data_IF_532107355065
#
_entry.id   IF_532107355065
#
_cell.length_a   1.000
_cell.length_b   1.000
_cell.length_c   1.000
_cell.angle_alpha   90.00
_cell.angle_beta   90.00
_cell.angle_gamma   90.00
#
_symmetry.space_group_name_H-M   'P 1'
#
loop_
_entity.id
_entity.type
_entity.pdbx_description
1 polymer ?
#
# COMPACT_ATOMS: atom_id res chain seq x y z
N UNK A 1 24.85 -5.96 16.68
CA UNK A 1 24.49 -4.94 16.22
C UNK A 1 24.17 -3.80 17.05
N UNK A 2 24.03 -2.68 16.30
CA UNK A 2 23.69 -1.27 17.49
C UNK A 2 22.10 -1.06 17.65
N UNK A 3 21.60 -0.61 18.81
CA UNK A 3 20.21 -0.73 18.21
C UNK A 3 19.61 0.05 17.11
N UNK A 4 18.76 -0.45 16.43
CA UNK A 4 17.84 0.59 15.49
C UNK A 4 16.70 0.78 16.78
N UNK A 5 16.58 2.13 16.18
CA UNK A 5 15.94 2.92 16.97
C UNK A 5 14.49 3.11 15.85
N UNK A 6 13.39 3.02 15.77
CA UNK A 6 12.27 2.66 14.69
C UNK A 6 11.38 4.00 15.37
N UNK A 7 10.95 4.79 14.20
CA UNK A 7 10.02 6.62 14.71
C UNK A 7 8.80 5.91 14.01
N UNK A 8 7.34 6.16 14.08
CA UNK A 8 6.77 5.56 14.11
C UNK A 8 5.31 6.57 14.51
N UNK A 9 4.57 6.63 13.47
CA UNK A 9 2.87 7.84 13.87
C UNK A 9 2.36 7.03 15.23
N UNK A 10 1.91 7.92 16.08
CA UNK A 10 1.18 7.39 17.23
C UNK A 10 -0.28 5.92 17.01
N UNK A 11 -0.54 6.42 15.71
CA UNK A 11 -2.00 6.06 15.43
C UNK A 11 -1.40 4.47 14.91
N UNK A 12 0.03 3.85 14.85
CA UNK A 12 0.31 2.40 13.98
C UNK A 12 -0.70 1.58 14.85
N UNK A 13 -0.69 1.35 15.52
CA UNK A 13 -2.08 0.22 16.16
C UNK A 13 -3.64 0.12 16.03
N UNK A 14 -4.09 1.75 15.80
CA UNK A 14 -5.38 1.59 15.76
C UNK A 14 -6.03 0.65 14.60
N UNK A 15 -6.86 -0.24 15.48
CA UNK A 15 -7.32 -1.53 14.87
C UNK A 15 -8.97 -0.82 13.93
N UNK A 16 -9.29 0.40 14.38
CA UNK A 16 -10.42 1.20 13.45
C UNK A 16 -10.06 1.59 12.36
N UNK A 17 -8.76 1.94 12.26
CA UNK A 17 -7.96 2.72 10.94
C UNK A 17 -6.65 1.96 10.21
N UNK A 18 -6.95 0.77 9.91
CA UNK A 18 -6.04 -0.01 9.10
C UNK A 18 -5.42 1.04 8.26
N UNK A 19 -4.28 0.60 7.88
CA UNK A 19 -3.25 1.27 6.89
C UNK A 19 -2.53 0.45 6.22
N UNK A 20 -2.26 0.41 5.17
CA UNK A 20 -1.04 -0.77 4.34
C UNK A 20 0.44 -0.30 4.75
N UNK A 21 0.58 1.25 4.93
CA UNK A 21 1.74 1.74 5.54
C UNK A 21 2.12 0.84 6.94
N UNK A 22 0.93 1.32 8.08
CA UNK A 22 0.78 0.63 9.34
C UNK A 22 1.21 -0.74 9.47
N UNK A 23 0.92 -1.32 8.46
CA UNK A 23 0.73 -2.93 8.71
C UNK A 23 2.50 -3.08 7.97
N UNK A 24 2.92 -2.30 7.24
CA UNK A 24 4.22 -2.49 6.45
C UNK A 24 5.55 -2.37 7.48
N UNK A 25 5.27 -1.21 8.25
CA UNK A 25 5.68 -1.04 9.24
C UNK A 25 5.90 -2.23 10.65
N UNK A 26 4.77 -2.50 10.83
CA UNK A 26 4.57 -3.77 11.73
C UNK A 26 5.73 -4.95 11.83
N UNK A 27 5.30 -5.56 10.34
CA UNK A 27 6.25 -6.36 9.73
C UNK A 27 7.39 -6.06 9.49
N UNK A 28 7.54 -4.97 8.96
CA UNK A 28 9.74 -4.89 8.97
C UNK A 28 9.84 -4.48 10.55
N UNK A 29 9.45 -3.90 11.55
CA UNK A 29 10.18 -3.82 12.61
C UNK A 29 9.97 -5.57 13.44
N UNK A 30 9.04 -6.17 13.54
CA UNK A 30 8.95 -7.64 13.65
C UNK A 30 10.05 -8.68 12.62
N UNK A 31 10.50 -8.26 11.55
CA UNK A 31 11.41 -9.23 10.69
C UNK A 31 13.01 -8.64 11.22
N UNK A 32 12.99 -6.83 11.43
CA UNK A 32 14.32 -7.03 11.64
C UNK A 32 14.99 -7.21 13.33
N UNK A 33 13.94 -7.39 14.09
CA UNK A 33 14.11 -8.18 15.24
C UNK A 33 14.35 -9.38 15.52
N UNK A 34 13.31 -10.42 13.95
CA UNK A 34 13.33 -11.55 14.09
C UNK A 34 15.27 -11.90 12.89
N UNK A 35 15.76 -11.05 12.40
CA UNK A 35 16.89 -10.58 11.98
C UNK A 35 17.84 -10.64 12.89
N UNK A 36 17.77 -10.61 14.39
CA UNK A 36 18.87 -10.31 15.48
C UNK A 36 19.06 -8.69 15.73
N UNK A 37 18.21 -7.77 14.99
CA UNK A 37 18.32 -6.43 15.60
C UNK A 37 17.68 -6.68 16.74
N UNK A 38 18.65 -5.11 17.68
CA UNK A 38 17.81 -4.77 19.16
C UNK A 38 17.32 -3.49 18.45
N UNK A 39 15.56 -3.23 18.28
CA UNK A 39 14.87 -2.27 18.25
C UNK A 39 14.10 -1.97 19.20
N UNK A 40 14.42 -0.72 19.15
CA UNK A 40 13.67 0.26 19.90
C UNK A 40 12.58 0.96 19.19
N UNK A 41 11.29 1.05 19.41
CA UNK A 41 10.49 1.78 18.62
C UNK A 41 9.79 2.43 20.02
N UNK A 42 9.14 3.64 18.55
CA UNK A 42 9.04 5.46 19.33
C UNK A 42 7.34 5.49 18.48
N UNK A 43 6.71 5.09 19.17
CA UNK A 43 5.40 6.16 18.89
C UNK A 43 5.09 7.27 19.06
N UNK A 44 5.11 8.23 17.90
CA UNK A 44 5.34 9.70 18.24
C UNK A 44 4.08 10.08 18.03
N UNK A 45 2.99 10.29 19.49
CA UNK A 45 1.84 11.21 19.29
C UNK A 45 1.84 12.01 17.88
N UNK A 46 0.55 12.26 17.47
CA UNK A 46 0.02 13.63 16.62
C UNK A 46 -0.95 13.34 15.61
N UNK A 47 -0.93 14.89 14.67
CA UNK A 47 -2.07 14.48 13.65
C UNK A 47 -0.92 14.25 12.26
N UNK A 48 -0.17 13.18 12.31
CA UNK A 48 0.42 12.89 11.19
C UNK A 48 -0.35 12.71 9.85
N UNK A 49 0.37 13.22 8.56
CA UNK A 49 1.56 14.25 8.44
C UNK A 49 1.10 15.38 8.37
N UNK A 50 0.24 16.25 9.23
CA UNK A 50 -0.12 17.83 10.02
C UNK A 50 0.38 17.89 11.21
N UNK A 51 1.43 17.61 11.65
CA UNK A 51 1.48 17.70 13.07
C UNK A 51 1.71 19.24 13.55
N UNK A 52 1.23 19.49 15.04
CA UNK A 52 1.29 20.92 15.55
C UNK A 52 2.88 20.99 15.99
N UNK A 53 2.97 22.27 16.25
CA UNK A 53 4.30 22.83 17.10
C UNK A 53 5.11 21.81 18.06
N UNK A 54 3.94 21.87 18.95
CA UNK A 54 4.28 20.64 20.21
C UNK A 54 5.02 19.12 19.81
N UNK A 55 3.81 18.88 18.92
CA UNK A 55 4.15 17.33 18.41
C UNK A 55 6.05 17.19 17.88
N UNK A 56 6.07 18.83 16.92
CA UNK A 56 7.16 18.39 16.22
C UNK A 56 8.46 18.88 17.20
N UNK A 57 7.92 19.67 18.44
CA UNK A 57 9.46 19.49 19.81
C UNK A 57 9.17 18.42 20.01
N UNK A 58 8.54 17.54 20.50
CA UNK A 58 8.42 15.98 21.17
C UNK A 58 9.63 15.21 20.45
N UNK A 59 8.74 15.15 19.13
CA UNK A 59 10.19 14.40 17.93
C UNK A 59 11.68 14.69 18.20
N UNK A 60 11.73 15.90 17.77
CA UNK A 60 13.09 16.80 18.44
C UNK A 60 13.81 16.55 19.51
N UNK A 61 12.70 16.46 20.46
CA UNK A 61 13.77 15.96 21.78
C UNK A 61 13.70 14.06 21.88
N UNK A 62 13.08 12.94 21.33
CA UNK A 62 12.91 11.73 21.02
C UNK A 62 14.86 11.84 20.21
N UNK A 63 14.47 12.64 18.95
CA UNK A 63 15.80 12.37 18.27
C UNK A 63 17.03 13.02 19.04
N UNK A 64 16.75 13.94 20.03
CA UNK A 64 18.26 14.64 20.92
C UNK A 64 18.48 13.25 21.51
N UNK A 65 17.81 12.88 22.56
CA UNK A 65 18.31 11.88 23.32
C UNK A 65 18.64 11.08 22.82
N UNK A 66 18.89 10.59 21.17
CA UNK A 66 19.44 9.32 20.95
C UNK A 66 21.13 9.16 20.88
N UNK A 67 21.22 8.49 20.69
CA UNK A 67 23.71 8.35 20.38
C UNK A 67 23.79 8.58 19.53
N UNK A 68 25.18 9.32 19.39
CA UNK A 68 25.59 9.71 18.42
C UNK A 68 26.00 7.80 17.52
N UNK A 69 25.80 8.53 16.28
CA UNK A 69 26.26 7.31 15.49
C UNK A 69 24.60 6.01 15.43
N UNK A 70 23.82 6.55 15.89
CA UNK A 70 22.18 5.61 16.13
C UNK A 70 21.73 5.23 14.77
N UNK A 71 21.35 4.16 13.89
CA UNK A 71 20.76 4.10 13.42
C UNK A 71 19.02 4.43 13.67
N UNK A 72 18.35 5.01 12.97
CA UNK A 72 17.10 5.65 12.74
C UNK A 72 16.16 5.34 11.72
N UNK A 73 15.08 4.64 11.83
CA UNK A 73 14.31 4.28 10.32
C UNK A 73 12.95 5.32 11.20
N UNK A 74 13.00 6.20 10.27
CA UNK A 74 11.82 6.80 10.82
C UNK A 74 10.69 6.60 9.58
N UNK A 75 9.60 6.72 10.10
CA UNK A 75 8.22 6.62 8.64
C UNK A 75 8.30 7.67 7.99
N UNK A 76 7.55 7.66 7.00
CA UNK A 76 7.92 8.61 5.65
C UNK A 76 6.90 10.04 6.25
N UNK A 77 5.41 9.06 6.87
CA UNK A 77 4.41 10.28 7.41
C UNK A 77 5.02 11.37 8.24
N UNK A 78 5.93 10.51 8.94
CA UNK A 78 7.04 11.48 10.30
C UNK A 78 8.08 12.13 9.92
N UNK A 79 8.87 11.70 8.81
CA UNK A 79 10.34 12.32 8.26
C UNK A 79 9.47 13.53 7.15
N UNK A 80 8.79 13.46 6.57
CA UNK A 80 8.94 13.94 5.57
C UNK A 80 8.04 15.53 5.53
N UNK A 81 7.88 15.56 7.19
CA UNK A 81 7.10 17.10 7.85
C UNK A 81 8.15 17.95 8.69
N UNK A 82 8.94 17.13 8.74
CA UNK A 82 9.80 17.43 10.27
C UNK A 82 11.39 17.50 9.28
N UNK A 83 11.96 18.37 8.28
CA UNK A 83 12.98 18.72 7.70
C UNK A 83 13.93 19.57 9.02
N UNK A 84 13.66 20.53 9.53
CA UNK A 84 14.40 21.14 10.22
C UNK A 84 14.72 20.15 11.66
N UNK A 85 14.42 18.98 12.64
CA UNK A 85 14.87 18.39 13.22
C UNK A 85 15.88 17.17 12.72
N UNK A 86 15.33 17.01 11.36
CA UNK A 86 16.21 15.82 10.52
C UNK A 86 17.74 17.19 10.46
N UNK A 87 17.55 17.66 9.74
CA UNK A 87 18.54 18.51 9.53
C UNK A 87 19.70 18.99 10.69
N UNK A 88 18.74 19.12 11.78
CA UNK A 88 19.80 19.30 13.41
C UNK A 88 20.42 18.01 13.42
N UNK A 89 19.83 17.14 13.30
CA UNK A 89 20.91 16.02 13.86
C UNK A 89 21.10 15.05 12.65
N UNK A 90 21.24 15.32 11.15
CA UNK A 90 21.91 14.82 10.18
C UNK A 90 23.36 14.26 10.10
N UNK A 91 24.05 15.33 11.17
CA UNK A 91 25.26 15.03 11.27
C UNK A 91 26.07 13.55 12.30
N UNK A 92 25.21 13.47 13.33
CA UNK A 92 25.43 12.63 14.22
C UNK A 92 24.35 11.54 14.58
N UNK A 93 23.31 11.53 13.72
CA UNK A 93 22.33 10.10 13.58
C UNK A 93 22.72 9.89 12.12
N UNK A 94 22.60 8.17 12.39
CA UNK A 94 22.21 7.66 10.92
C UNK A 94 20.74 7.63 10.34
N UNK A 95 19.99 8.65 9.84
CA UNK A 95 18.82 8.66 9.79
C UNK A 95 18.57 8.22 8.44
N UNK A 96 17.64 7.01 8.06
CA UNK A 96 16.69 6.30 7.16
C UNK A 96 15.35 6.37 7.13
N UNK A 97 15.02 7.47 6.53
CA UNK A 97 13.60 7.66 5.79
C UNK A 97 12.85 6.23 5.20
N UNK A 98 11.37 6.27 5.45
CA UNK A 98 11.13 4.60 4.89
C UNK A 98 9.81 5.94 4.02
N UNK A 99 10.07 6.21 2.86
CA UNK A 99 8.93 6.57 2.54
C UNK A 99 8.06 5.58 1.96
N UNK A 100 6.51 5.93 2.38
CA UNK A 100 5.45 5.00 1.33
C UNK A 100 4.62 5.52 0.27
N UNK A 101 4.62 6.79 0.63
CA UNK A 101 3.88 7.84 -0.06
C UNK A 101 4.65 9.37 -0.38
N UNK A 102 5.20 9.44 -1.78
CA UNK A 102 5.96 10.57 -1.56
C UNK A 102 4.66 11.98 -1.51
N UNK A 103 5.50 13.11 -1.57
CA UNK A 103 4.78 14.23 -0.63
C UNK A 103 4.63 15.54 -1.39
N UNK A 104 6.08 15.08 -2.78
CA UNK A 104 6.28 15.90 -3.88
C UNK A 104 6.49 17.78 -3.77
N UNK A 105 6.78 18.05 -2.21
CA UNK A 105 6.58 19.25 -1.66
C UNK A 105 7.96 19.62 -1.31
N UNK A 106 8.81 21.13 -0.92
CA UNK A 106 10.25 21.36 -0.24
C UNK A 106 10.63 21.10 0.95
N UNK A 107 9.57 20.71 1.99
CA UNK A 107 9.92 19.81 3.29
C UNK A 107 9.82 18.30 2.96
N UNK A 108 9.81 17.66 2.42
CA UNK A 108 10.31 16.34 1.77
C UNK A 108 11.67 16.32 1.46
N UNK A 109 11.93 17.49 0.13
CA UNK A 109 13.20 17.40 -0.58
C UNK A 109 14.12 17.98 0.78
N UNK A 110 14.42 18.66 1.66
CA UNK A 110 14.93 18.60 2.43
C UNK A 110 15.19 17.61 3.80
N UNK A 111 13.64 17.11 4.08
CA UNK A 111 13.99 16.33 4.97
C UNK A 111 15.30 14.62 4.13
N UNK A 112 14.69 14.37 2.97
CA UNK A 112 16.05 13.56 2.23
C UNK A 112 16.77 14.10 1.70
N UNK A 113 17.03 15.21 1.71
CA UNK A 113 18.47 15.49 1.22
C UNK A 113 19.25 15.74 3.14
N UNK A 114 18.78 15.42 4.01
CA UNK A 114 19.43 15.45 5.42
C UNK A 114 19.74 13.74 5.51
N UNK A 115 18.81 13.39 4.89
CA UNK A 115 19.35 11.85 5.49
C UNK A 115 20.37 11.10 4.98
N UNK A 116 20.64 9.89 5.81
CA UNK A 116 21.98 9.11 5.18
C UNK A 116 21.49 8.29 4.03
N UNK A 117 20.52 7.52 3.98
CA UNK A 117 19.93 6.71 3.07
C UNK A 117 18.36 7.15 3.38
N UNK A 118 17.45 6.53 1.82
CA UNK A 118 16.57 6.51 1.78
C UNK A 118 15.64 4.89 1.59
N UNK A 119 14.46 5.05 1.89
CA UNK A 119 13.86 3.53 1.72
C UNK A 119 12.54 3.74 1.08
N UNK A 120 12.45 3.32 -0.12
CA UNK A 120 11.05 3.87 -0.91
C UNK A 120 10.56 2.26 -0.62
N UNK A 121 9.20 2.06 -0.54
CA UNK A 121 8.33 0.73 -0.37
C UNK A 121 8.20 0.51 -2.17
N UNK A 122 8.53 0.98 -3.05
CA UNK A 122 8.58 0.36 -4.66
C UNK A 122 9.19 0.82 -5.47
N UNK A 123 9.38 0.34 -6.79
CA UNK A 123 10.17 1.17 -7.90
C UNK A 123 9.96 2.28 -7.72
N UNK A 124 8.49 2.28 -8.41
CA UNK A 124 7.54 3.74 -8.67
C UNK A 124 8.11 4.77 -7.71
N UNK A 125 8.12 4.90 -6.71
CA UNK A 125 8.17 5.52 -5.08
C UNK A 125 9.90 5.77 -5.53
N UNK A 126 10.67 5.09 -5.84
CA UNK A 126 12.08 5.17 -5.60
C UNK A 126 12.22 6.38 -7.48
N UNK A 127 11.61 5.63 -8.04
CA UNK A 127 12.00 6.52 -9.15
C UNK A 127 11.62 8.14 -9.78
N UNK A 128 10.46 8.13 -8.46
CA UNK A 128 9.25 9.59 -8.24
C UNK A 128 10.92 10.34 -7.59
N UNK A 129 11.03 9.85 -6.08
CA UNK A 129 11.77 10.58 -5.35
C UNK A 129 12.99 10.97 -6.04
N UNK A 130 13.98 10.30 -7.04
CA UNK A 130 15.04 10.31 -7.67
C UNK A 130 14.82 11.93 -8.88
N UNK A 131 13.56 11.39 -9.53
CA UNK A 131 13.59 12.38 -10.19
C UNK A 131 12.54 13.74 -10.07
N UNK A 132 11.79 13.62 -9.16
CA UNK A 132 11.58 15.01 -8.21
C UNK A 132 12.92 15.92 -7.51
N UNK A 133 13.74 15.00 -6.85
CA UNK A 133 14.74 15.74 -5.74
C UNK A 133 15.68 15.51 -5.99
N UNK A 134 16.51 14.99 -7.29
CA UNK A 134 17.65 14.75 -7.73
C UNK A 134 18.40 14.34 -6.84
N UNK A 135 18.29 13.01 -5.83
CA UNK A 135 18.91 11.96 -4.97
C UNK A 135 19.69 11.11 -5.32
N UNK A 136 21.23 11.41 -5.08
CA UNK A 136 21.70 10.16 -5.45
C UNK A 136 21.61 8.75 -5.40
N UNK A 137 21.36 7.99 -6.69
CA UNK A 137 20.45 6.84 -6.99
C UNK A 137 20.78 5.87 -5.82
N UNK A 138 22.20 5.62 -5.68
CA UNK A 138 22.90 5.00 -4.63
C UNK A 138 22.29 5.04 -3.29
N UNK A 139 21.70 6.38 -2.97
CA UNK A 139 21.02 6.28 -1.62
C UNK A 139 19.79 6.00 -0.75
N UNK A 140 19.22 6.00 -2.43
CA UNK A 140 17.63 5.24 -2.46
C UNK A 140 17.38 3.68 -2.72
N UNK A 141 17.10 3.07 -1.95
CA UNK A 141 16.94 1.44 -1.71
C UNK A 141 15.05 1.47 -1.93
N UNK A 142 15.15 0.20 -2.72
CA UNK A 142 13.73 -0.04 -3.01
C UNK A 142 13.46 -1.67 -1.90
N UNK A 143 12.51 -1.51 -1.16
CA UNK A 143 12.50 -2.45 0.12
C UNK A 143 10.31 -2.38 -0.57
N UNK A 144 10.28 -3.19 -1.38
CA UNK A 144 8.50 -3.65 -1.84
C UNK A 144 8.42 -4.56 -0.47
N UNK A 145 6.98 -3.95 -0.22
CA UNK A 145 6.00 -4.98 0.49
C UNK A 145 6.20 -6.24 0.18
N UNK A 146 6.68 -7.73 1.10
CA UNK A 146 6.06 -8.48 1.14
C UNK A 146 4.65 -9.12 1.29
N UNK A 147 4.56 -10.30 0.76
CA UNK A 147 2.93 -10.60 1.27
C UNK A 147 3.15 -11.92 2.05
N UNK A 148 2.13 -12.34 2.79
CA UNK A 148 1.75 -13.20 3.53
C UNK A 148 1.38 -14.88 2.77
N UNK A 149 1.89 -16.02 2.70
CA UNK A 149 0.99 -17.08 2.01
C UNK A 149 0.07 -17.42 2.54
N UNK A 150 -1.23 -17.79 1.52
CA UNK A 150 -2.31 -18.00 1.90
C UNK A 150 -3.09 -19.17 0.85
N UNK A 151 -4.03 -19.82 1.53
CA UNK A 151 -4.95 -20.62 0.69
C UNK A 151 -5.29 -20.09 -0.82
N UNK A 152 -5.08 -20.84 -1.97
CA UNK A 152 -5.54 -20.48 -3.07
C UNK A 152 -6.90 -20.39 -3.13
N UNK A 153 -7.91 -19.64 -3.84
CA UNK A 153 -9.45 -19.27 -3.79
C UNK A 153 -10.15 -20.04 -4.87
N UNK A 154 -10.89 -20.72 -4.65
CA UNK A 154 -11.19 -21.90 -5.56
C UNK A 154 -12.32 -21.14 -7.05
N UNK A 155 -12.54 -19.33 -6.62
CA UNK A 155 -13.57 -18.71 -7.41
C UNK A 155 -14.60 -19.64 -7.99
N UNK A 156 -15.54 -18.80 -8.26
CA UNK A 156 -16.54 -19.44 -9.01
C UNK A 156 -16.83 -19.78 -10.17
N UNK A 157 -17.68 -20.99 -10.88
CA UNK A 157 -17.86 -20.29 -12.72
C UNK A 157 -17.95 -19.46 -12.77
N UNK A 158 -19.19 -18.62 -12.43
CA UNK A 158 -19.60 -17.27 -13.32
C UNK A 158 -18.61 -15.88 -12.94
N UNK A 159 -18.06 -16.31 -11.99
CA UNK A 159 -16.67 -15.33 -12.31
C UNK A 159 -17.68 -13.65 -11.15
N UNK A 160 -18.66 -13.66 -10.50
CA UNK A 160 -19.60 -12.98 -10.54
C UNK A 160 -19.24 -11.93 -9.04
N UNK A 161 -18.72 -12.90 -7.96
CA UNK A 161 -18.32 -12.17 -6.61
C UNK A 161 -17.07 -11.35 -6.46
N UNK A 162 -17.71 -10.06 -6.99
CA UNK A 162 -16.34 -8.72 -6.68
C UNK A 162 -15.66 -8.58 -5.46
N UNK A 163 -14.53 -7.86 -5.28
CA UNK A 163 -14.12 -7.78 -3.66
C UNK A 163 -13.28 -6.55 -4.53
N UNK A 164 -13.41 -5.04 -3.56
CA UNK A 164 -12.49 -3.81 -3.66
C UNK A 164 -12.23 -4.05 -1.89
N UNK A 165 -10.68 -3.84 -1.85
CA UNK A 165 -10.08 -3.86 -0.47
C UNK A 165 -9.29 -2.55 -0.65
N UNK A 166 -10.10 -1.79 0.19
CA UNK A 166 -9.51 -0.21 0.39
C UNK A 166 -10.49 0.94 1.04
N UNK A 167 -9.90 1.42 1.91
CA UNK A 167 -10.90 2.63 2.23
C UNK A 167 -11.54 3.32 1.47
N UNK A 168 -12.80 3.81 1.85
CA UNK A 168 -13.33 3.61 1.32
C UNK A 168 -13.59 5.61 0.84
N UNK A 169 -12.55 6.35 0.08
CA UNK A 169 -12.08 7.30 0.05
C UNK A 169 -11.86 7.67 -1.69
N UNK A 170 -12.36 9.06 -1.45
CA UNK A 170 -11.90 9.84 -3.20
C UNK A 170 -10.93 9.33 -4.09
N UNK A 171 -9.49 9.07 -3.62
CA UNK A 171 -8.76 8.47 -4.12
C UNK A 171 -8.47 7.14 -4.73
N UNK A 172 -9.16 6.34 -3.45
CA UNK A 172 -9.71 5.01 -3.77
C UNK A 172 -10.80 4.40 -5.10
N UNK A 173 -10.91 5.27 -5.80
CA UNK A 173 -11.74 5.56 -6.92
C UNK A 173 -13.41 4.70 -6.57
N UNK A 174 -14.20 4.09 -5.56
CA UNK A 174 -15.32 3.55 -5.47
C UNK A 174 -15.72 4.12 -6.34
N UNK A 175 -16.42 5.23 -6.82
CA UNK A 175 -16.90 6.34 -7.33
C UNK A 175 -16.91 5.82 -8.98
N UNK A 176 -15.92 6.22 -9.89
CA UNK A 176 -15.23 5.02 -10.68
C UNK A 176 -15.72 3.87 -11.31
N UNK A 177 -16.12 2.69 -9.45
CA UNK A 177 -16.16 1.76 -9.78
C UNK A 177 -17.82 1.06 -9.98
N UNK A 178 -18.52 2.35 -9.17
CA UNK A 178 -19.96 2.44 -9.07
C UNK A 178 -20.59 2.90 -10.84
N UNK A 179 -20.18 4.08 -11.31
CA UNK A 179 -20.28 4.47 -12.50
C UNK A 179 -19.74 3.28 -13.76
N UNK A 180 -18.96 2.51 -13.83
CA UNK A 180 -19.07 1.25 -14.34
C UNK A 180 -19.52 0.28 -14.26
N UNK A 181 -19.79 -0.19 -12.73
CA UNK A 181 -20.84 -1.28 -12.96
C UNK A 181 -21.94 -0.86 -13.03
N UNK A 182 -22.64 0.32 -12.90
CA UNK A 182 -23.86 0.52 -13.96
C UNK A 182 -23.76 0.71 -15.33
N UNK A 183 -22.90 0.56 -16.01
CA UNK A 183 -22.85 0.39 -16.76
C UNK A 183 -23.08 -0.99 -17.43
N UNK A 184 -22.50 -2.09 -16.29
CA UNK A 184 -22.69 -3.77 -16.46
C UNK A 184 -23.91 -4.23 -15.50
N UNK A 185 -24.75 -3.05 -15.70
CA UNK A 185 -25.76 -3.86 -14.79
C UNK A 185 -27.03 -4.69 -15.08
N UNK A 186 -26.39 -5.10 -16.09
CA UNK A 186 -27.49 -5.92 -17.27
C UNK A 186 -26.80 -7.46 -17.12
N UNK A 187 -25.64 -7.76 -16.05
CA UNK A 187 -24.79 -8.69 -16.05
C UNK A 187 -24.84 -9.16 -14.49
N UNK A 188 -24.89 -10.60 -13.98
CA UNK A 188 -24.75 -11.41 -12.48
C UNK A 188 -23.52 -11.06 -12.27
N UNK A 189 -23.34 -10.13 -11.07
CA UNK A 189 -22.29 -9.72 -10.19
C UNK A 189 -22.94 -9.49 -8.74
N UNK A 190 -22.20 -9.17 -7.84
CA UNK A 190 -22.27 -8.73 -6.74
C UNK A 190 -20.67 -7.93 -6.08
N UNK A 191 -20.77 -6.73 -5.62
CA UNK A 191 -19.67 -6.55 -5.06
C UNK A 191 -19.88 -6.52 -3.40
N UNK A 192 -17.97 -6.76 -2.92
CA UNK A 192 -17.95 -6.03 -1.28
C UNK A 192 -17.02 -5.47 -1.36
N UNK A 193 -17.29 -4.00 -0.84
CA UNK A 193 -16.17 -3.04 -0.42
C UNK A 193 -15.75 -3.42 1.00
N UNK A 194 -14.68 -4.13 1.11
CA UNK A 194 -13.94 -3.52 2.92
C UNK A 194 -12.96 -2.64 3.02
N UNK A 195 -13.12 -1.85 4.14
CA UNK A 195 -12.73 -1.10 3.90
C UNK A 195 -13.15 0.31 4.95
N UNK A 196 -12.02 0.85 6.08
CA UNK A 196 -12.62 2.08 6.76
C UNK A 196 -13.55 3.20 6.17
N UNK A 197 -14.85 3.41 6.41
CA UNK A 197 -16.03 4.22 5.60
C UNK A 197 -15.67 5.77 6.37
N UNK A 198 -15.10 6.15 7.61
CA UNK A 198 -15.04 6.87 8.34
C UNK A 198 -13.69 8.10 7.95
N UNK A 199 -13.16 7.25 6.70
CA UNK A 199 -11.70 8.59 6.44
C UNK A 199 -12.17 9.63 5.73
N UNK A 200 -13.51 9.40 4.77
CA UNK A 200 -14.05 10.74 3.75
C UNK A 200 -15.80 10.74 3.96
N UNK A 201 -16.23 10.74 5.18
CA UNK A 201 -17.44 10.30 5.45
C UNK A 201 -18.43 11.14 4.23
N UNK A 202 -18.26 12.81 3.69
CA UNK A 202 -19.04 13.13 2.35
C UNK A 202 -18.81 12.62 1.23
N UNK A 203 -17.65 11.61 0.89
CA UNK A 203 -17.85 11.11 0.06
C UNK A 203 -18.45 9.16 -0.46
N UNK A 204 -18.54 8.97 1.28
CA UNK A 204 -19.35 7.65 1.41
C UNK A 204 -21.09 7.75 1.85
N UNK A 205 -21.22 9.01 1.65
CA UNK A 205 -22.32 9.59 1.55
C UNK A 205 -23.19 9.60 0.14
N UNK A 206 -22.21 10.42 -0.66
CA UNK A 206 -22.16 10.94 -2.48
C UNK A 206 -22.23 9.23 -3.12
N UNK A 207 -21.22 8.10 -2.58
CA UNK A 207 -21.28 7.19 -2.88
C UNK A 207 -22.57 6.45 -2.81
N UNK A 208 -23.03 6.36 -1.81
CA UNK A 208 -24.72 5.70 -1.39
C UNK A 208 -25.52 6.61 -2.05
N UNK A 209 -25.33 7.69 -1.92
CA UNK A 209 -26.85 8.48 -3.11
C UNK A 209 -26.66 8.03 -4.80
N UNK A 210 -25.04 7.79 -5.00
CA UNK A 210 -24.87 6.88 -6.38
C UNK A 210 -25.56 5.53 -6.42
N UNK A 211 -25.33 4.46 -5.97
CA UNK A 211 -25.50 3.32 -5.91
C UNK A 211 -27.16 3.43 -5.52
N UNK A 212 -27.73 4.22 -4.77
CA UNK A 212 -29.21 4.54 -5.12
C UNK A 212 -29.77 4.87 -5.99
N UNK A 213 -29.28 5.60 -6.67
CA UNK A 213 -29.17 6.28 -8.13
C UNK A 213 -29.78 5.20 -9.15
N UNK A 214 -28.45 4.70 -9.10
CA UNK A 214 -27.94 3.37 -9.86
C UNK A 214 -28.62 2.04 -9.99
N UNK A 215 -29.58 2.44 -8.59
CA UNK A 215 -30.26 1.05 -8.37
C UNK A 215 -29.46 -0.46 -8.08
N UNK A 216 -28.49 0.09 -7.70
CA UNK A 216 -26.94 -0.59 -7.17
C UNK A 216 -27.25 -0.99 -5.50
N UNK A 217 -27.81 -0.85 -4.90
CA UNK A 217 -27.68 -0.70 -3.48
C UNK A 217 -27.72 -2.20 -2.99
N UNK A 218 -28.67 -3.56 -3.41
CA UNK A 218 -28.58 -4.21 -2.66
C UNK A 218 -27.55 -5.27 -3.43
N UNK A 219 -26.59 -4.96 -4.63
CA UNK A 219 -25.47 -5.41 -5.07
C UNK A 219 -24.44 -5.28 -4.73
N UNK A 220 -23.87 -4.04 -3.94
CA UNK A 220 -22.91 -3.37 -3.34
C UNK A 220 -22.83 -3.18 -1.97
N UNK A 221 -22.24 -4.28 -1.46
CA UNK A 221 -22.16 -4.29 0.37
C UNK A 221 -20.67 -3.20 1.03
N UNK A 222 -21.28 -2.11 1.60
CA UNK A 222 -20.23 -1.60 2.16
C UNK A 222 -19.76 -2.41 3.21
N UNK A 223 -18.91 -2.83 3.37
CA UNK A 223 -18.29 -3.92 4.81
C UNK A 223 -17.89 -2.98 5.67
N UNK A 224 -17.13 -2.07 5.93
CA UNK A 224 -16.92 -1.40 6.46
C UNK A 224 -15.58 -2.30 6.70
N UNK A 225 -14.01 -1.82 7.63
CA UNK A 225 -13.09 -2.44 7.93
C UNK A 225 -13.29 -4.06 8.09
N UNK A 226 -12.09 -4.84 7.37
CA UNK A 226 -12.38 -6.42 7.64
C UNK A 226 -10.92 -6.98 7.98
N UNK A 227 -10.34 -7.29 8.95
CA UNK A 227 -9.17 -7.48 9.17
C UNK A 227 -9.05 -8.84 9.74
N UNK A 228 -8.07 -10.01 9.44
CA UNK A 228 -7.78 -10.96 9.59
C UNK A 228 -8.61 -12.19 9.40
N UNK A 229 -9.03 -12.94 9.99
CA UNK A 229 -10.12 -14.57 9.24
C UNK A 229 -11.46 -13.60 8.77
N UNK A 230 -11.90 -11.98 9.09
CA UNK A 230 -13.08 -11.72 8.03
C UNK A 230 -12.16 -10.88 7.09
N UNK A 231 -11.47 -10.59 6.89
CA UNK A 231 -11.16 -10.40 5.58
C UNK A 231 -10.10 -11.58 4.41
N UNK A 232 -9.55 -12.52 5.39
CA UNK A 232 -9.50 -13.94 4.67
C UNK A 232 -10.43 -14.47 3.89
N UNK A 233 -11.74 -14.39 4.76
CA UNK A 233 -13.18 -15.13 4.10
C UNK A 233 -13.71 -14.19 3.30
N UNK A 234 -13.58 -12.90 3.44
CA UNK A 234 -14.07 -11.80 2.14
C UNK A 234 -13.13 -12.19 0.60
N UNK A 235 -11.77 -12.94 1.02
CA UNK A 235 -10.85 -12.82 0.15
C UNK A 235 -11.41 -14.44 -0.17
N UNK A 236 -11.56 -15.05 -0.01
CA UNK A 236 -12.30 -16.92 -0.03
C UNK A 236 -13.34 -16.63 -0.81
N UNK A 237 -14.48 -15.82 -0.47
CA UNK A 237 -15.81 -15.79 -1.32
C UNK A 237 -15.95 -14.61 -2.88
N UNK A 238 -14.35 -14.31 -2.86
CA UNK A 238 -14.46 -13.17 -3.87
C UNK A 238 -13.81 -14.15 -5.80
N UNK A 239 -14.21 -13.84 -6.83
CA UNK A 239 -13.53 -14.32 -7.98
C UNK A 239 -12.65 -13.31 -8.24
N UNK A 240 -12.64 -11.90 -8.27
CA UNK A 240 -11.76 -10.87 -9.10
C UNK A 240 -11.41 -10.01 -7.73
N UNK A 241 -9.99 -9.27 -7.34
CA UNK A 241 -10.07 -8.47 -6.84
C UNK A 241 -10.17 -7.01 -8.14
N UNK A 242 -11.40 -6.09 -7.57
CA UNK A 242 -11.02 -4.62 -8.57
C UNK A 242 -10.61 -3.08 -7.68
N UNK A 243 -9.41 -3.12 -8.16
CA UNK A 243 -8.53 -1.25 -7.62
C UNK A 243 -9.15 -0.69 -8.64
N UNK A 244 -9.41 -0.39 -8.25
CA UNK A 244 -10.29 1.61 -9.55
C UNK A 244 -9.24 2.63 -8.90
N UNK A 245 -8.27 2.28 -8.08
CA UNK A 245 -7.41 3.85 -7.65
C UNK A 245 -6.83 4.90 -8.25
N UNK A 246 -7.32 6.26 -8.07
CA UNK A 246 -6.34 7.21 -8.80
C UNK A 246 -4.88 7.26 -8.45
N UNK A 247 -4.61 6.66 -7.07
CA UNK A 247 -3.19 6.98 -7.31
C UNK A 247 -2.57 5.66 -6.09
N UNK A 248 -1.21 5.21 -6.31
CA UNK A 248 -1.10 3.90 -5.40
C UNK A 248 0.66 4.02 -5.97
N UNK A 249 1.12 3.63 -4.56
CA UNK A 249 2.71 3.89 -4.59
C UNK A 249 2.53 2.19 -4.66
N UNK A 250 2.37 1.22 -4.19
CA UNK A 250 2.47 -0.47 -4.66
C UNK A 250 1.56 -1.05 -4.84
N UNK A 251 0.70 -1.40 -3.90
CA UNK A 251 -0.81 -1.84 -3.64
C UNK A 251 -0.55 -3.12 -3.28
N UNK A 252 -0.47 -3.00 -2.23
CA UNK A 252 -0.55 -4.54 -1.28
C UNK A 252 -1.42 -5.50 -1.26
N UNK A 253 -2.54 -4.66 -1.63
CA UNK A 253 -3.84 -5.25 -1.65
C UNK A 253 -4.05 -6.38 -3.10
N UNK A 254 -2.97 -5.77 -4.28
CA UNK A 254 -3.39 -6.51 -5.08
C UNK A 254 -1.88 -7.80 -5.33
N UNK A 255 -1.37 -7.85 -4.49
CA UNK A 255 -0.26 -8.97 -4.01
C UNK A 255 -0.70 -9.96 -3.31
N UNK A 256 -1.84 -9.60 -2.27
CA UNK A 256 -2.52 -10.24 -1.50
C UNK A 256 -3.73 -11.38 -1.99
N UNK A 257 -4.17 -10.61 -3.08
CA UNK A 257 -4.94 -11.16 -4.04
C UNK A 257 -4.15 -12.09 -4.72
N UNK A 258 -3.07 -11.81 -5.19
CA UNK A 258 -2.17 -13.03 -5.89
C UNK A 258 -1.84 -14.05 -5.36
N UNK A 259 -1.43 -13.97 -4.08
CA UNK A 259 -1.03 -14.70 -3.05
C UNK A 259 -2.13 -15.80 -2.59
N UNK A 260 -3.41 -15.67 -3.66
CA UNK A 260 -4.72 -16.25 -3.45
C UNK A 260 -4.94 -16.87 -4.10
N UNK A 261 -4.18 -16.84 -5.62
CA UNK A 261 -4.24 -17.19 -7.00
C UNK A 261 -5.33 -16.65 -7.42
N UNK A 262 -6.09 -15.43 -6.83
CA UNK A 262 -7.04 -14.74 -7.66
C UNK A 262 -6.64 -13.54 -8.91
N UNK A 263 -7.29 -13.07 -9.53
CA UNK A 263 -7.21 -12.22 -10.61
C UNK A 263 -7.42 -10.99 -10.31
N UNK A 264 -7.04 -9.84 -10.71
CA UNK A 264 -6.82 -8.63 -10.18
C UNK A 264 -7.39 -7.92 -11.65
N UNK A 265 -7.99 -6.94 -11.52
CA UNK A 265 -8.86 -6.02 -12.40
C UNK A 265 -8.41 -4.06 -11.70
N UNK A 266 -7.13 -3.40 -11.87
CA UNK A 266 -6.60 -2.14 -11.51
C UNK A 266 -6.36 -1.42 -12.58
N UNK A 267 -6.23 0.03 -11.59
CA UNK A 267 -6.10 0.65 -12.44
C UNK A 267 -4.17 0.91 -13.25
N UNK A 268 -4.38 1.61 -14.13
CA UNK A 268 -2.61 1.63 -14.25
C UNK A 268 -1.99 2.79 -14.05
N UNK A 269 -1.85 2.62 -12.76
CA UNK A 269 -1.13 3.96 -11.82
C UNK A 269 -0.19 3.87 -10.77
N UNK A 270 0.49 4.61 -10.69
CA UNK A 270 1.67 4.45 -9.64
C UNK A 270 2.11 3.17 -9.78
N UNK A 271 2.42 2.34 -8.71
CA UNK A 271 2.95 1.04 -8.54
C UNK A 271 2.14 -0.21 -9.05
N UNK A 272 0.94 0.18 -9.01
CA UNK A 272 0.01 -0.82 -9.27
C UNK A 272 0.40 -2.16 -10.63
N UNK A 273 1.07 -1.49 -11.89
CA UNK A 273 1.67 -1.97 -12.92
C UNK A 273 2.51 -3.47 -12.26
N UNK A 274 3.57 -2.75 -11.37
CA UNK A 274 4.35 -3.52 -11.06
C UNK A 274 3.94 -4.63 -9.55
N UNK A 275 3.64 -4.25 -8.89
CA UNK A 275 2.73 -5.25 -8.08
C UNK A 275 2.00 -6.44 -8.36
N UNK A 276 1.12 -6.13 -9.86
CA UNK A 276 0.41 -6.94 -10.44
C UNK A 276 1.47 -7.81 -11.69
N UNK A 277 2.43 -7.29 -11.87
CA UNK A 277 3.47 -8.28 -12.72
C UNK A 277 3.40 -8.85 -13.98
N UNK A 278 3.94 -10.32 -13.97
CA UNK A 278 3.68 -11.27 -14.77
C UNK A 278 3.92 -12.57 -14.14
N UNK A 279 2.56 -13.16 -14.36
CA UNK A 279 3.52 -14.67 -14.26
C UNK A 279 5.09 -15.12 -15.06
N UNK A 280 5.27 -16.56 -14.80
CA UNK A 280 6.80 -16.75 -15.40
C UNK A 280 7.11 -16.81 -17.03
N UNK A 281 5.47 -17.36 -17.26
CA UNK A 281 5.43 -17.45 -19.36
C UNK A 281 5.37 -16.31 -19.65
N UNK A 282 5.13 -14.86 -19.24
CA UNK A 282 4.73 -13.46 -19.88
C UNK A 282 3.46 -13.23 -19.27
N UNK A 283 2.40 -13.72 -18.79
CA UNK A 283 0.93 -13.62 -19.21
C UNK A 283 0.83 -12.96 -17.64
N UNK A 284 0.28 -11.64 -17.60
CA UNK A 284 -0.22 -10.61 -16.80
C UNK A 284 -1.72 -11.38 -16.06
N UNK A 285 -1.45 -11.77 -14.45
CA UNK A 285 -2.58 -12.28 -14.05
C UNK A 285 -3.34 -11.27 -13.48
N UNK A 286 -3.88 -10.75 -14.51
CA UNK A 286 -5.31 -9.63 -14.54
C UNK A 286 -5.21 -8.58 -15.73
N UNK A 287 -6.07 -7.45 -15.53
CA UNK A 287 -6.14 -6.81 -16.35
C UNK A 287 -6.25 -5.08 -16.13
N UNK A 288 -5.19 -4.60 -16.51
CA UNK A 288 -5.04 -2.85 -16.26
C UNK A 288 -6.21 -1.89 -17.19
N UNK A 289 -6.22 -1.40 -16.35
CA UNK A 289 -7.13 0.20 -17.11
C UNK A 289 -6.90 1.20 -17.20
N UNK A 290 -6.95 2.80 -18.04
CA UNK A 290 -6.49 3.75 -17.39
C UNK A 290 -7.43 4.27 -15.98
N UNK A 291 -6.73 5.07 -15.15
CA UNK A 291 -6.95 5.53 -14.29
C UNK A 291 -8.58 6.37 -14.45
N UNK A 292 -9.48 6.56 -13.81
CA UNK A 292 -10.49 8.02 -13.67
C UNK A 292 -11.24 7.66 -14.85
N UNK A 293 -11.16 6.24 -15.70
CA UNK A 293 -11.96 5.99 -16.84
C UNK A 293 -12.95 4.79 -16.50
N UNK A 294 -14.33 4.94 -15.95
CA UNK A 294 -15.04 4.17 -15.98
C UNK A 294 -15.67 3.32 -17.20
N UNK A 295 -15.64 4.12 -18.58
CA UNK A 295 -15.95 3.39 -19.55
C UNK A 295 -14.76 1.89 -19.78
N UNK A 296 -13.59 2.47 -19.79
CA UNK A 296 -12.45 1.12 -19.58
C UNK A 296 -12.63 0.32 -18.55
N UNK A 297 -12.96 0.52 -17.96
CA UNK A 297 -12.98 -0.23 -16.47
C UNK A 297 -14.71 -0.83 -16.53
N UNK A 298 -15.85 -0.76 -17.20
CA UNK A 298 -16.98 -1.02 -17.47
C UNK A 298 -16.62 -2.93 -18.73
N UNK A 299 -16.04 -2.01 -19.61
CA UNK A 299 -15.31 -2.62 -20.40
C UNK A 299 -14.62 -4.19 -20.50
N UNK A 300 -13.50 -3.42 -19.06
CA UNK A 300 -13.26 -4.50 -18.90
C UNK A 300 -14.00 -5.99 -18.14
N UNK A 301 -15.10 -5.52 -16.71
CA UNK A 301 -15.40 -5.94 -16.30
C UNK A 301 -16.63 -6.67 -16.89
N UNK A 302 -17.00 -6.06 -18.21
CA UNK A 302 -17.76 -7.39 -19.07
C UNK A 302 -17.05 -8.30 -19.68
N UNK A 303 -15.87 -7.91 -20.37
CA UNK A 303 -14.97 -8.85 -21.03
C UNK A 303 -14.54 -9.82 -19.23
N UNK A 304 -14.66 -9.72 -18.57
CA UNK A 304 -14.37 -10.30 -16.98
C UNK A 304 -15.48 -11.55 -17.29
N UNK A 305 -16.61 -10.62 -17.46
CA UNK A 305 -17.93 -11.54 -16.86
C UNK A 305 -18.57 -12.39 -17.62
N UNK A 306 -18.17 -12.31 -18.77
CA UNK A 306 -18.52 -12.88 -20.15
C UNK A 306 -17.57 -13.78 -21.07
N UNK A 307 -16.30 -13.47 -20.68
CA UNK A 307 -15.57 -14.74 -21.41
C UNK A 307 -14.95 -15.81 -20.34
N UNK A 308 -15.39 -17.02 -20.39
CA UNK A 308 -14.91 -18.12 -19.38
C UNK A 308 -13.20 -18.04 -19.53
N UNK A 309 -13.20 -18.28 -20.77
CA UNK A 309 -11.78 -18.34 -20.99
C UNK A 309 -10.79 -17.39 -21.01
N UNK A 310 -11.36 -15.77 -20.95
CA UNK A 310 -10.43 -15.22 -20.32
C UNK A 310 -10.27 -15.08 -18.67
N UNK A 311 -11.25 -15.94 -18.18
CA UNK A 311 -11.74 -15.93 -16.41
C UNK A 311 -10.20 -17.13 -16.37
N UNK A 312 -10.39 -17.89 -16.61
CA UNK A 312 -9.70 -19.23 -16.48
C UNK A 312 -7.89 -18.98 -16.90
N UNK A 313 -7.80 -18.56 -18.13
CA UNK A 313 -6.12 -17.88 -18.44
C UNK A 313 -5.85 -17.50 -17.31
N UNK A 314 -6.57 -15.74 -16.71
CA UNK A 314 -6.33 -15.05 -15.55
C UNK A 314 -5.98 -15.85 -14.64
N UNK A 315 -7.02 -16.97 -14.17
CA UNK A 315 -6.93 -17.34 -12.90
C UNK A 315 -5.45 -18.21 -12.91
N UNK A 316 -5.36 -18.91 -14.09
CA UNK A 316 -3.74 -19.68 -13.94
C UNK A 316 -2.72 -18.57 -13.85
N UNK A 317 -2.57 -17.66 -14.57
CA UNK A 317 -1.24 -16.83 -14.47
C UNK A 317 -1.67 -16.29 -12.92
N UNK A 318 -2.51 -16.05 -12.10
CA UNK A 318 -2.21 -15.90 -11.33
C UNK A 318 -1.85 -16.45 -10.07
N UNK A 319 -2.65 -17.84 -10.47
CA UNK A 319 -1.63 -19.21 -9.66
C UNK A 319 -0.24 -19.29 -9.72
N UNK A 320 0.46 -18.81 -10.71
CA UNK A 320 1.56 -19.11 -11.30
C UNK A 320 2.49 -18.03 -10.91
N UNK A 321 1.69 -16.40 -10.87
CA UNK A 321 2.32 -15.46 -10.10
C UNK A 321 2.84 -15.10 -8.48
N UNK A 322 1.56 -16.16 -8.06
CA UNK A 322 1.74 -15.95 -6.62
C UNK A 322 3.61 -16.85 -6.05
N UNK A 323 3.67 -17.96 -6.51
CA UNK A 323 5.12 -18.56 -6.28
C UNK A 323 6.47 -17.75 -6.24
N UNK A 324 6.02 -16.47 -7.41
CA UNK A 324 7.27 -15.34 -7.31
C UNK A 324 6.98 -14.21 -6.57
N UNK A 325 5.83 -14.39 -6.13
CA UNK A 325 5.97 -13.48 -4.90
C UNK A 325 6.74 -12.85 -4.14
N UNK A 326 7.47 -12.15 -3.89
CA UNK A 326 8.44 -12.08 -2.55
C UNK A 326 7.65 -12.15 -1.00
N UNK A 327 8.12 -12.67 0.16
CA UNK A 327 7.63 -12.84 1.24
C UNK A 327 8.18 -11.46 2.42
N UNK A 328 7.87 -11.38 3.15
CA UNK A 328 8.30 -10.56 4.03
C UNK A 328 9.64 -10.38 5.03
N UNK A 329 10.46 -11.79 4.48
CA UNK A 329 11.72 -11.91 4.79
C UNK A 329 12.74 -11.18 3.42
N UNK A 330 12.50 -11.21 2.59
CA UNK A 330 12.83 -10.39 1.27
C UNK A 330 12.70 -8.55 1.29
N UNK A 331 11.59 -8.16 2.13
CA UNK A 331 11.81 -6.83 2.28
C UNK A 331 12.84 -6.52 3.65
N UNK A 332 12.24 -7.45 5.09
CA UNK A 332 13.20 -7.32 5.45
C UNK A 332 15.12 -7.14 5.92
N UNK A 333 15.19 -8.37 4.33
CA UNK A 333 16.68 -8.14 3.99
C UNK A 333 17.04 -6.94 3.16
N UNK A 334 16.07 -6.80 2.20
CA UNK A 334 16.46 -5.47 1.83
C UNK A 334 16.73 -4.27 2.94
N UNK A 335 15.89 -3.52 3.89
CA UNK A 335 16.07 -2.95 5.03
C UNK A 335 16.95 -3.28 5.68
N UNK A 336 17.48 -4.63 5.87
CA UNK A 336 18.69 -4.79 6.47
C UNK A 336 19.87 -4.40 5.84
N UNK A 337 20.19 -4.12 4.50
CA UNK A 337 21.24 -3.80 3.64
C UNK A 337 21.14 -2.62 3.69
N UNK A 338 19.63 -1.51 3.37
CA UNK A 338 19.99 -0.11 3.19
C UNK A 338 20.32 0.33 4.62
N UNK A 339 20.08 -0.71 5.70
CA UNK A 339 20.70 -0.30 7.12
C UNK A 339 22.69 -0.51 7.10
N UNK A 340 22.29 -1.24 6.97
CA UNK A 340 24.27 -1.95 7.15
C UNK A 340 25.07 -0.48 6.15
N UNK A 341 24.49 -0.44 5.28
CA UNK A 341 25.06 0.94 4.08
C UNK A 341 25.20 2.05 4.71
N UNK A 342 24.01 2.53 5.62
CA UNK A 342 23.82 3.81 6.56
C UNK A 342 24.74 3.86 7.50
N UNK A 343 25.16 2.59 8.04
CA UNK A 343 26.42 2.33 9.41
C UNK A 343 27.61 2.82 8.70
N UNK A 344 27.88 2.44 7.63
CA UNK A 344 29.41 2.29 7.04
C UNK A 344 29.55 3.85 6.38
N UNK A 345 28.41 4.56 6.05
CA UNK A 345 28.55 6.13 5.94
C UNK A 345 29.08 7.21 7.02
#
# INVERSE_FOLDING_TARGET
MPVLHVILPGDIDDPAAPSGGNGYDRRVCAGLAAAGWPVREYAVPGGWPQPSPVEQAALAEVLAGLPDGAPVLIDGLVASVVPDALVAHARRLRLVPLVHLPRDDDAEARALAAATTVVATSAWTRDRLLHRYALPADRVHVAAPGVDPAPPVPGSPEGAALLCVAAVAAHKGHDVLVEALAAVADRNWTLTCAGPLHRDPPFVDRLRARLAEHRLADRVRLAGPLTGDRLAAAYAAADLLVHPSRGETYGMVVTEALARGMPVLASAVGGLPDALGHAPDGVRPGLLVPPEDPQALAGALRHWLDDTALRARLREAALRRRDTLDDWTATTTRITTALKEALAS
#
